data_IF_881390606223
#
_entry.id   IF_881390606223
#
_cell.length_a   1.000
_cell.length_b   1.000
_cell.length_c   1.000
_cell.angle_alpha   90.00
_cell.angle_beta   90.00
_cell.angle_gamma   90.00
#
_symmetry.space_group_name_H-M   'P 1'
#
loop_
_entity.id
_entity.type
_entity.pdbx_description
1 polymer ?
#
# COMPACT_ATOMS: atom_id res chain seq x y z
N UNK A 1 9.05 19.53 5.66
CA UNK A 1 7.55 19.04 4.81
C UNK A 1 7.91 20.72 4.22
N UNK A 2 7.65 21.76 4.95
CA UNK A 2 7.59 22.81 3.58
C UNK A 2 8.94 23.28 2.54
N UNK A 3 10.36 22.87 3.26
CA UNK A 3 11.37 22.43 2.17
C UNK A 3 11.38 21.97 1.27
N UNK A 4 10.55 20.63 1.49
CA UNK A 4 10.17 19.61 0.68
C UNK A 4 9.33 20.19 -0.86
N UNK A 5 8.26 20.92 -0.27
CA UNK A 5 7.51 21.61 -1.27
C UNK A 5 8.40 22.60 -2.01
N UNK A 6 9.00 24.03 -1.28
CA UNK A 6 9.37 24.90 -2.14
C UNK A 6 10.79 24.30 -3.03
N UNK A 7 11.39 23.39 -2.67
CA UNK A 7 13.08 23.17 -3.45
C UNK A 7 12.38 22.03 -3.97
N UNK A 8 11.89 21.35 -4.08
CA UNK A 8 11.59 19.96 -4.94
C UNK A 8 10.49 19.20 -5.64
N UNK A 9 9.51 20.17 -5.76
CA UNK A 9 8.07 20.96 -6.90
C UNK A 9 8.45 21.16 -7.96
N UNK A 10 8.87 20.51 -9.16
CA UNK A 10 8.94 21.00 -10.30
C UNK A 10 7.23 21.60 -10.71
N UNK A 11 7.40 22.45 -10.98
CA UNK A 11 5.72 23.35 -11.10
C UNK A 11 5.44 23.14 -12.61
N UNK A 12 6.31 23.02 -13.61
CA UNK A 12 6.14 22.27 -15.19
C UNK A 12 5.60 21.30 -14.95
N UNK A 13 6.44 20.54 -14.99
CA UNK A 13 5.78 19.13 -14.76
C UNK A 13 5.00 18.72 -13.58
N UNK A 14 4.49 19.31 -12.51
CA UNK A 14 3.78 18.85 -11.45
C UNK A 14 4.11 17.65 -10.13
N UNK A 15 5.30 17.34 -10.17
CA UNK A 15 6.03 16.54 -9.65
C UNK A 15 7.40 17.02 -8.69
N UNK A 16 7.33 15.81 -7.74
CA UNK A 16 8.19 16.09 -6.98
C UNK A 16 9.78 15.54 -7.90
N UNK A 17 10.46 16.04 -7.73
CA UNK A 17 11.94 15.92 -8.64
C UNK A 17 13.26 16.21 -7.90
N UNK A 18 14.28 15.68 -8.44
CA UNK A 18 15.59 15.36 -7.91
C UNK A 18 15.82 17.24 -8.52
N UNK A 19 16.76 17.83 -7.65
CA UNK A 19 17.73 18.91 -7.94
C UNK A 19 18.69 18.56 -7.82
N UNK A 20 19.87 19.09 -9.24
CA UNK A 20 21.28 18.98 -9.74
C UNK A 20 21.78 20.29 -8.57
N UNK A 21 23.14 20.13 -9.16
CA UNK A 21 23.49 20.99 -8.13
C UNK A 21 23.72 22.87 -8.92
N UNK A 22 23.54 22.65 -9.96
CA UNK A 22 23.36 23.53 -10.72
C UNK A 22 21.85 24.51 -9.96
N UNK A 23 20.78 23.92 -9.49
CA UNK A 23 19.41 23.49 -8.69
C UNK A 23 18.87 23.65 -10.21
N UNK A 24 18.67 22.75 -11.22
CA UNK A 24 17.94 22.61 -12.44
C UNK A 24 17.21 21.20 -11.75
N UNK A 25 16.10 21.20 -12.08
CA UNK A 25 15.73 19.53 -11.84
C UNK A 25 15.83 18.74 -12.46
N UNK A 26 16.45 17.46 -12.38
CA UNK A 26 16.55 16.42 -12.86
C UNK A 26 15.47 16.06 -14.40
N UNK A 27 15.92 15.23 -15.28
CA UNK A 27 14.99 15.08 -16.69
C UNK A 27 14.14 13.33 -15.92
N UNK A 28 14.96 13.05 -15.62
CA UNK A 28 14.88 11.45 -15.02
C UNK A 28 13.89 11.64 -13.56
N UNK A 29 12.62 10.73 -13.56
CA UNK A 29 11.54 10.53 -12.95
C UNK A 29 11.66 9.48 -12.19
N UNK A 30 11.30 9.36 -10.98
CA UNK A 30 11.74 8.25 -10.43
C UNK A 30 10.45 8.12 -9.07
N UNK A 31 10.36 6.53 -8.73
CA UNK A 31 9.36 6.57 -7.35
C UNK A 31 10.07 7.08 -6.28
N UNK A 32 10.67 7.84 -5.86
CA UNK A 32 10.89 8.72 -4.92
C UNK A 32 10.13 10.31 -4.94
N UNK A 33 9.82 10.31 -6.11
CA UNK A 33 8.90 11.62 -6.09
C UNK A 33 7.90 11.51 -5.45
N UNK A 34 7.21 10.28 -5.33
CA UNK A 34 6.01 9.99 -4.13
C UNK A 34 6.41 9.99 -2.90
N UNK A 35 7.47 10.07 -2.32
CA UNK A 35 8.28 10.44 -0.82
C UNK A 35 7.62 11.62 -0.14
N UNK A 36 7.04 12.71 -0.94
CA UNK A 36 6.53 13.57 -0.12
C UNK A 36 4.99 13.67 0.39
N UNK A 37 4.23 12.69 -0.26
CA UNK A 37 3.10 12.06 0.18
C UNK A 37 3.11 10.99 1.33
N UNK A 38 4.33 9.83 1.30
CA UNK A 38 4.79 9.19 2.69
C UNK A 38 5.21 10.09 3.83
N UNK A 39 5.58 11.27 3.21
CA UNK A 39 6.12 12.11 4.43
C UNK A 39 5.32 13.32 5.40
N UNK A 40 4.09 13.47 4.04
CA UNK A 40 2.99 14.12 4.36
C UNK A 40 3.35 15.73 4.00
N UNK A 41 4.43 15.73 2.85
CA UNK A 41 5.00 17.31 2.51
C UNK A 41 4.02 17.82 1.40
N UNK A 42 3.41 16.66 0.44
CA UNK A 42 2.45 17.10 -0.46
C UNK A 42 1.59 17.97 -0.06
N UNK A 43 0.65 18.78 -0.92
CA UNK A 43 -0.54 19.59 -0.55
C UNK A 43 -1.39 18.60 -1.06
N UNK A 44 -2.71 18.32 -0.84
CA UNK A 44 -3.82 17.72 -1.55
C UNK A 44 -3.36 17.61 -2.97
N UNK A 45 -3.86 18.85 -3.46
CA UNK A 45 -3.47 19.33 -5.31
C UNK A 45 -2.07 18.69 -6.18
N UNK A 46 -1.07 18.49 -5.26
CA UNK A 46 0.07 18.16 -5.61
C UNK A 46 -0.31 16.60 -5.12
N UNK A 47 -0.52 16.22 -4.17
CA UNK A 47 -0.88 14.40 -4.24
C UNK A 47 -1.71 14.00 -5.44
N UNK A 48 -2.80 14.60 -5.66
CA UNK A 48 -3.61 14.48 -6.76
C UNK A 48 -2.82 14.26 -8.02
N UNK A 49 -2.19 15.59 -8.39
CA UNK A 49 -1.24 15.78 -9.50
C UNK A 49 -0.36 14.14 -9.73
N UNK A 50 0.32 13.47 -8.40
CA UNK A 50 1.24 12.94 -8.23
C UNK A 50 0.37 11.72 -8.35
N UNK A 51 -0.57 11.48 -8.37
CA UNK A 51 -1.46 9.81 -8.23
C UNK A 51 -1.98 9.99 -10.06
N UNK A 52 -2.73 10.64 -9.86
CA UNK A 52 -3.56 10.97 -11.30
C UNK A 52 -2.59 11.41 -12.53
N UNK A 53 -1.48 12.18 -12.51
CA UNK A 53 -0.91 12.38 -13.81
C UNK A 53 0.17 10.93 -13.78
N UNK A 54 0.60 10.62 -12.70
CA UNK A 54 2.23 10.36 -13.24
C UNK A 54 1.79 8.10 -12.46
N UNK A 55 1.58 8.38 -11.22
CA UNK A 55 1.40 7.19 -10.46
C UNK A 55 0.32 6.52 -11.45
N UNK A 56 -0.80 6.93 -11.49
CA UNK A 56 -1.73 5.68 -13.11
C UNK A 56 -1.43 6.06 -14.18
N UNK A 57 -0.28 7.00 -14.62
CA UNK A 57 0.10 6.48 -16.37
C UNK A 57 0.91 5.32 -16.64
N UNK A 58 0.56 5.02 -17.86
CA UNK A 58 0.50 4.09 -17.96
C UNK A 58 2.17 4.13 -18.55
N UNK A 59 2.55 5.50 -19.36
CA UNK A 59 3.84 5.53 -19.82
C UNK A 59 5.09 5.99 -18.83
N UNK A 60 4.53 6.28 -17.14
CA UNK A 60 5.37 6.31 -16.60
C UNK A 60 5.64 5.05 -15.63
N UNK A 61 4.26 4.94 -14.56
CA UNK A 61 4.55 4.42 -13.62
C UNK A 61 3.50 2.94 -13.01
N UNK A 62 2.62 3.14 -14.35
CA UNK A 62 1.26 2.13 -14.17
C UNK A 62 1.61 1.04 -15.27
N UNK A 63 1.49 -0.03 -14.64
CA UNK A 63 1.60 -1.04 -15.61
C UNK A 63 0.94 -2.51 -14.60
N UNK A 64 1.37 -3.75 -15.63
CA UNK A 64 1.18 -5.23 -15.07
C UNK A 64 1.45 -5.49 -13.58
N UNK A 65 2.52 -5.07 -13.40
CA UNK A 65 3.55 -5.01 -12.24
C UNK A 65 3.66 -3.83 -11.48
N UNK A 66 3.91 -3.67 -10.46
CA UNK A 66 3.79 -1.94 -9.32
C UNK A 66 5.09 -1.71 -10.17
N UNK A 67 5.11 -0.06 -9.54
CA UNK A 67 5.99 1.15 -9.84
C UNK A 67 7.66 0.48 -9.94
N UNK A 68 8.02 0.93 -11.12
CA UNK A 68 9.46 0.48 -11.51
C UNK A 68 10.81 1.82 -11.17
N UNK A 69 12.07 1.60 -10.44
CA UNK A 69 12.94 2.54 -9.87
C UNK A 69 13.06 3.26 -11.24
N UNK A 70 12.34 3.54 -12.50
CA UNK A 70 12.00 4.81 -13.58
C UNK A 70 11.28 5.20 -14.27
N UNK A 71 10.94 5.73 -14.61
CA UNK A 71 9.54 6.06 -15.16
C UNK A 71 9.54 5.38 -16.59
N UNK A 72 8.33 4.58 -17.10
CA UNK A 72 8.51 3.54 -18.32
C UNK A 72 9.27 4.65 -19.46
N UNK A 73 8.69 5.75 -19.60
CA UNK A 73 9.05 6.85 -20.70
C UNK A 73 10.94 6.74 -20.65
N UNK A 74 11.34 6.77 -19.35
CA UNK A 74 12.79 7.36 -19.28
C UNK A 74 13.31 6.00 -19.88
N UNK A 75 14.70 6.66 -20.54
CA UNK A 75 15.53 5.72 -21.55
C UNK A 75 16.03 4.67 -20.75
N UNK A 76 16.40 4.76 -19.55
CA UNK A 76 17.16 3.79 -18.95
C UNK A 76 16.07 2.63 -18.56
N UNK A 77 14.99 2.83 -18.71
CA UNK A 77 13.66 1.77 -18.61
C UNK A 77 13.75 0.26 -19.21
N UNK A 78 14.39 0.69 -20.33
CA UNK A 78 14.75 -0.60 -21.14
C UNK A 78 16.10 -1.27 -21.04
N UNK A 79 16.81 -0.55 -20.52
CA UNK A 79 17.78 -1.80 -19.51
C UNK A 79 17.44 -2.80 -18.61
N UNK A 80 16.45 -2.61 -18.35
CA UNK A 80 16.06 -4.00 -17.33
C UNK A 80 16.52 -4.56 -16.02
N UNK A 81 17.70 -3.55 -15.50
CA UNK A 81 19.11 -4.11 -15.16
C UNK A 81 18.87 -3.09 -13.76
N UNK A 82 18.79 -3.62 -12.57
CA UNK A 82 19.13 -2.95 -11.36
C UNK A 82 18.52 -1.99 -10.89
N UNK A 83 19.08 -0.51 -10.46
CA UNK A 83 17.83 0.63 -10.71
C UNK A 83 17.28 1.12 -11.71
N UNK A 84 17.90 0.08 -13.19
CA UNK A 84 17.08 0.99 -13.82
C UNK A 84 16.04 -0.19 -14.85
N UNK A 85 14.84 0.75 -14.23
CA UNK A 85 13.60 -0.14 -15.03
C UNK A 85 12.96 -1.16 -13.89
N UNK A 86 13.56 -1.76 -13.11
CA UNK A 86 13.17 -2.86 -12.38
C UNK A 86 12.46 -2.61 -11.20
N UNK A 87 11.57 -3.17 -10.66
CA UNK A 87 10.48 -3.06 -9.48
C UNK A 87 11.32 -3.50 -8.34
N UNK A 88 11.38 -2.34 -7.27
CA UNK A 88 12.37 -2.83 -5.98
C UNK A 88 11.13 -2.35 -4.92
N UNK A 89 10.92 -3.68 -4.21
CA UNK A 89 9.65 -3.74 -3.15
C UNK A 89 10.05 -2.56 -1.97
N UNK A 90 10.87 -2.03 -1.48
CA UNK A 90 11.04 -0.96 -0.49
C UNK A 90 10.57 0.44 -1.39
N UNK A 91 11.08 0.77 -2.51
CA UNK A 91 10.27 1.39 -3.48
C UNK A 91 8.35 1.84 -3.42
N UNK A 92 8.22 0.72 -4.02
CA UNK A 92 6.72 0.05 -3.46
C UNK A 92 6.26 0.40 -2.34
N UNK A 93 6.59 -0.35 -0.96
CA UNK A 93 6.26 0.39 -0.19
C UNK A 93 6.00 1.57 0.50
N UNK A 94 7.07 2.15 -0.03
CA UNK A 94 7.24 3.75 0.41
C UNK A 94 5.58 4.23 -0.83
N UNK A 95 5.66 4.40 -1.35
CA UNK A 95 4.69 4.59 -2.31
C UNK A 95 3.30 4.31 -2.15
N UNK A 96 3.23 3.08 -1.54
CA UNK A 96 2.02 2.27 -1.45
C UNK A 96 1.38 2.87 0.35
N UNK A 97 2.57 3.41 1.01
CA UNK A 97 2.35 4.01 2.14
C UNK A 97 1.99 5.74 2.19
N UNK A 98 2.36 5.96 0.97
CA UNK A 98 2.12 7.71 0.54
C UNK A 98 0.37 8.01 0.52
N UNK A 99 0.26 6.77 -0.58
CA UNK A 99 -1.26 6.33 -1.21
C UNK A 99 -2.43 6.48 0.24
N UNK A 100 -2.10 5.52 0.92
CA UNK A 100 -2.37 5.51 2.72
C UNK A 100 -2.63 6.63 3.02
N UNK A 101 -1.71 7.00 3.33
CA UNK A 101 -2.08 8.45 4.12
C UNK A 101 -2.70 9.27 3.38
N UNK A 102 -2.85 9.91 2.10
CA UNK A 102 -3.29 10.74 1.64
C UNK A 102 -5.10 10.10 1.31
N UNK A 103 -5.22 9.22 1.82
CA UNK A 103 -7.11 8.34 1.20
C UNK A 103 -6.99 7.88 0.16
N UNK A 104 -6.25 7.33 -0.63
CA UNK A 104 -5.99 6.64 -1.82
C UNK A 104 -6.70 5.54 -2.16
N UNK A 105 -7.58 4.97 -1.40
CA UNK A 105 -7.91 3.50 -0.35
C UNK A 105 -7.86 2.50 -1.89
N UNK A 106 -8.49 3.20 -2.97
CA UNK A 106 -9.17 2.00 -4.15
C UNK A 106 -7.84 1.97 -4.50
N UNK A 107 -6.94 2.92 -4.76
CA UNK A 107 -5.38 2.70 -6.10
C UNK A 107 -4.71 2.07 -5.05
N UNK A 108 -4.90 2.43 -3.66
CA UNK A 108 -4.05 1.55 -2.72
C UNK A 108 -4.36 0.09 -2.56
N UNK A 109 -5.59 -0.17 -2.60
CA UNK A 109 -5.73 -1.36 -2.96
C UNK A 109 -5.81 -2.46 -4.34
N UNK A 110 -5.72 -2.03 -5.63
CA UNK A 110 -5.07 -2.22 -6.72
C UNK A 110 -3.61 -2.68 -6.72
N UNK A 111 -2.85 -1.65 -6.08
CA UNK A 111 -1.78 -1.28 -5.94
C UNK A 111 -1.24 -2.85 -4.96
N UNK A 112 -1.77 -2.85 -3.77
CA UNK A 112 -1.51 -3.95 -3.23
C UNK A 112 -1.67 -5.57 -3.49
N UNK A 113 -2.48 -5.63 -4.62
CA UNK A 113 -3.30 -6.36 -5.38
C UNK A 113 -1.73 -6.92 -6.19
N UNK A 114 -1.29 -5.87 -7.06
CA UNK A 114 -0.32 -6.60 -7.73
C UNK A 114 0.60 -6.81 -7.57
N UNK A 115 1.05 -5.88 -5.98
CA UNK A 115 2.33 -6.51 -5.28
C UNK A 115 2.12 -7.59 -5.12
N UNK A 116 1.15 -8.25 -4.09
CA UNK A 116 1.33 -9.72 -4.40
C UNK A 116 0.76 -10.67 -5.42
N UNK A 117 0.31 -10.22 -6.69
CA UNK A 117 0.59 -11.02 -8.05
C UNK A 117 2.24 -11.25 -8.04
N UNK A 118 2.78 -10.21 -7.97
CA UNK A 118 4.09 -10.62 -8.25
C UNK A 118 5.11 -11.43 -7.37
N UNK A 119 4.55 -10.39 -5.99
CA UNK A 119 5.09 -11.98 -5.22
C UNK A 119 5.05 -13.14 -5.69
N UNK A 120 4.01 -14.13 -5.75
CA UNK A 120 2.82 -15.06 -5.73
C UNK A 120 3.44 -15.68 -7.43
N UNK A 121 3.67 -14.95 -7.99
CA UNK A 121 4.20 -15.23 -9.79
C UNK A 121 5.43 -15.65 -9.41
N UNK A 122 6.45 -15.77 -8.49
CA UNK A 122 8.22 -16.00 -8.45
C UNK A 122 8.22 -16.98 -6.87
N UNK A 123 7.13 -16.35 -6.15
CA UNK A 123 6.65 -17.64 -4.92
C UNK A 123 6.38 -18.80 -5.11
N UNK A 124 5.33 -19.20 -5.74
CA UNK A 124 4.09 -20.63 -5.39
C UNK A 124 4.86 -21.21 -5.98
N UNK A 125 5.86 -21.06 -6.86
CA UNK A 125 6.43 -22.41 -8.22
C UNK A 125 7.65 -22.79 -7.58
N UNK A 126 8.72 -21.62 -7.56
CA UNK A 126 9.79 -21.66 -7.52
C UNK A 126 11.01 -21.32 -5.97
N UNK A 127 9.73 -20.98 -4.91
CA UNK A 127 10.25 -19.95 -3.82
C UNK A 127 10.92 -18.71 -4.24
N UNK A 128 11.27 -18.44 -4.92
CA UNK A 128 11.80 -17.24 -5.13
C UNK A 128 11.51 -15.75 -4.24
N UNK A 129 12.20 -15.41 -3.56
CA UNK A 129 11.88 -13.89 -2.76
C UNK A 129 12.98 -12.92 -3.70
N UNK A 130 12.85 -12.47 -4.68
CA UNK A 130 14.26 -11.82 -5.40
C UNK A 130 14.19 -10.15 -4.58
N UNK A 131 15.26 -10.10 -4.54
CA UNK A 131 15.48 -8.62 -4.02
C UNK A 131 14.96 -7.61 -5.33
N UNK A 132 14.69 -8.11 -6.23
CA UNK A 132 14.25 -7.12 -6.92
C UNK A 132 13.52 -7.57 -8.23
N UNK A 133 12.24 -7.25 -9.07
CA UNK A 133 11.95 -7.88 -10.47
C UNK A 133 11.67 -6.83 -11.68
N UNK A 134 11.91 -7.83 -12.63
CA UNK A 134 10.89 -7.18 -14.10
C UNK A 134 9.99 -6.64 -13.97
N UNK A 135 9.86 -5.33 -14.87
CA UNK A 135 8.86 -4.56 -14.64
C UNK A 135 7.81 -4.63 -15.99
N UNK A 136 8.81 -5.93 -16.78
CA UNK A 136 8.19 -6.44 -17.75
C UNK A 136 7.42 -7.40 -18.27
N UNK A 137 8.50 -8.58 -17.80
CA UNK A 137 8.32 -10.11 -17.20
C UNK A 137 7.49 -10.16 -15.87
N UNK A 138 7.90 -9.62 -14.50
CA UNK A 138 7.41 -9.83 -13.61
C UNK A 138 8.58 -10.92 -13.20
N UNK A 139 9.44 -11.04 -13.49
CA UNK A 139 10.29 -12.11 -13.45
C UNK A 139 11.64 -12.05 -12.54
N UNK A 140 11.95 -12.43 -11.18
CA UNK A 140 13.51 -11.93 -10.77
C UNK A 140 14.39 -12.46 -11.16
N UNK A 141 14.66 -13.69 -11.58
CA UNK A 141 15.62 -14.62 -12.43
C UNK A 141 15.90 -14.35 -13.53
N UNK A 142 15.29 -13.59 -14.20
CA UNK A 142 15.67 -12.88 -15.56
C UNK A 142 17.23 -11.78 -16.14
N UNK A 143 17.53 -11.81 -14.92
CA UNK A 143 18.99 -10.81 -14.45
C UNK A 143 19.78 -11.97 -13.54
N UNK A 144 21.24 -11.70 -13.99
CA UNK A 144 22.11 -12.60 -13.11
C UNK A 144 22.33 -12.19 -12.07
N UNK A 145 22.74 -10.89 -12.09
CA UNK A 145 22.57 -9.68 -10.62
C UNK A 145 21.84 -9.73 -9.84
N UNK A 146 20.27 -10.34 -9.95
CA UNK A 146 19.47 -9.92 -9.12
C UNK A 146 19.82 -11.26 -7.58
N UNK A 147 19.72 -10.94 -6.59
CA UNK A 147 19.30 -11.90 -5.54
C UNK A 147 18.18 -12.63 -5.80
N UNK A 148 18.10 -13.88 -5.83
CA UNK A 148 16.91 -14.47 -5.74
C UNK A 148 16.41 -15.25 -4.48
N UNK A 149 17.25 -14.57 -3.36
CA UNK A 149 16.52 -15.02 -1.93
C UNK A 149 17.34 -13.58 -1.24
N UNK A 150 16.32 -12.81 -0.93
CA UNK A 150 16.30 -11.57 -0.28
C UNK A 150 15.25 -10.89 0.13
N UNK A 151 15.58 -10.62 1.61
CA UNK A 151 14.64 -10.10 2.63
C UNK A 151 13.53 -9.26 1.78
N UNK A 152 14.02 -8.47 1.05
CA UNK A 152 13.20 -7.38 0.45
C UNK A 152 11.77 -7.61 -0.57
N UNK A 153 11.88 -8.91 -1.15
CA UNK A 153 11.38 -9.33 -1.97
C UNK A 153 9.78 -10.01 -0.91
N UNK A 154 10.07 -10.14 0.03
CA UNK A 154 8.75 -10.27 1.33
C UNK A 154 8.02 -8.83 1.33
N UNK A 155 8.51 -8.03 1.19
CA UNK A 155 7.93 -6.33 1.39
C UNK A 155 6.66 -6.49 0.83
N UNK A 156 6.60 -6.96 -0.69
CA UNK A 156 5.55 -7.04 -1.74
C UNK A 156 4.52 -7.71 -0.85
N UNK A 157 4.34 -8.51 -0.54
CA UNK A 157 3.64 -9.93 0.36
C UNK A 157 2.92 -8.95 1.68
N UNK A 158 4.21 -8.32 2.53
CA UNK A 158 3.33 -7.06 3.60
C UNK A 158 2.68 -6.06 3.22
N UNK A 159 2.75 -5.58 2.27
CA UNK A 159 1.90 -4.59 1.44
C UNK A 159 0.47 -5.37 1.28
N UNK A 160 0.40 -6.48 0.64
CA UNK A 160 -1.20 -6.77 0.70
C UNK A 160 -1.82 -7.56 2.19
N UNK A 161 -0.36 -7.71 3.19
CA UNK A 161 -0.64 -8.20 4.71
C UNK A 161 -1.72 -6.83 5.10
N UNK A 162 -0.81 -5.75 4.89
CA UNK A 162 -1.20 -4.25 5.19
C UNK A 162 -2.12 -3.54 4.49
N UNK A 163 -2.61 -3.99 3.44
CA UNK A 163 -3.92 -3.80 2.75
C UNK A 163 -4.94 -4.27 3.69
N UNK A 164 -4.99 -5.13 4.30
CA UNK A 164 -6.57 -5.83 4.94
C UNK A 164 -6.46 -5.50 6.76
N UNK A 165 -4.93 -5.47 6.81
CA UNK A 165 -4.75 -5.12 8.53
C UNK A 165 -3.56 -4.29 8.92
N UNK A 166 -3.31 -3.19 9.03
CA UNK A 166 -2.11 -2.65 9.51
C UNK A 166 -2.13 -1.56 10.64
N UNK A 167 -1.11 -1.35 10.87
CA UNK A 167 -1.16 -0.50 12.22
C UNK A 167 -0.03 0.83 12.03
N UNK A 168 -0.40 1.99 11.89
CA UNK A 168 0.21 3.49 11.42
C UNK A 168 0.04 4.45 12.18
N UNK A 169 0.70 5.43 12.11
CA UNK A 169 0.47 6.64 13.22
C UNK A 169 -0.43 7.82 12.56
N UNK A 170 -1.14 7.34 11.78
CA UNK A 170 -1.98 8.73 10.89
C UNK A 170 -3.19 7.70 11.42
N UNK A 171 -3.78 6.56 10.62
CA UNK A 171 -5.49 5.89 10.80
C UNK A 171 -5.32 4.75 11.88
N UNK A 172 -4.26 4.95 13.14
CA UNK A 172 -4.07 4.06 14.36
C UNK A 172 -4.08 1.96 13.35
N UNK A 173 -4.60 1.69 13.86
CA UNK A 173 -5.06 0.01 13.72
C UNK A 173 -6.28 0.01 13.20
N UNK A 174 -5.87 -0.23 11.61
CA UNK A 174 -6.84 -0.39 10.47
C UNK A 174 -7.20 -1.48 9.90
N UNK A 175 -8.57 -2.06 9.85
CA UNK A 175 -9.03 -3.36 8.60
C UNK A 175 -9.97 -2.69 7.60
N UNK A 176 -9.57 -3.37 6.48
CA UNK A 176 -10.02 -3.40 5.43
C UNK A 176 -11.52 -4.37 4.78
N UNK A 177 -12.63 -4.41 4.50
CA UNK A 177 -13.30 -5.19 4.14
C UNK A 177 -13.88 -4.45 2.82
N UNK A 178 -12.89 -5.14 1.75
CA UNK A 178 -12.82 -5.20 0.46
C UNK A 178 -14.28 -5.71 -0.74
N UNK A 179 -13.42 -5.99 -1.81
CA UNK A 179 -14.89 -7.04 -2.46
C UNK A 179 -14.83 -8.38 -2.38
N UNK A 180 -13.35 -8.70 -2.13
CA UNK A 180 -12.60 -10.29 -2.12
C UNK A 180 -12.52 -10.94 -0.98
N UNK A 181 -12.77 -12.05 -1.60
CA UNK A 181 -12.92 -12.88 -0.20
C UNK A 181 -11.49 -12.98 0.52
N UNK A 182 -11.01 -13.15 1.85
CA UNK A 182 -9.48 -13.21 2.11
C UNK A 182 -9.76 -13.64 3.95
N UNK A 183 -8.62 -14.20 4.15
CA UNK A 183 -8.45 -14.75 4.82
C UNK A 183 -6.70 -15.14 5.98
N UNK A 184 -6.51 -14.06 7.07
CA UNK A 184 -5.49 -14.15 7.53
C UNK A 184 -5.75 -14.58 8.74
N UNK A 185 -4.75 -15.60 9.03
CA UNK A 185 -4.51 -16.67 10.46
C UNK A 185 -3.64 -16.06 11.15
N UNK A 186 -3.78 -15.99 12.58
CA UNK A 186 -2.83 -16.03 13.49
C UNK A 186 -1.54 -14.95 13.21
N UNK A 187 -2.47 -13.45 12.75
CA UNK A 187 -1.87 -11.69 12.41
C UNK A 187 -1.46 -11.60 13.96
N UNK A 188 -0.31 -10.88 14.00
CA UNK A 188 0.04 -9.79 15.21
C UNK A 188 -0.83 -8.53 14.94
N UNK A 189 -1.63 -8.52 16.26
CA UNK A 189 -2.52 -7.36 16.14
C UNK A 189 -2.34 -6.87 17.30
N UNK A 190 -3.01 -5.04 17.74
CA UNK A 190 -3.49 -4.79 18.56
C UNK A 190 -3.94 -5.24 20.04
N UNK A 191 -4.50 -6.65 19.49
CA UNK A 191 -5.05 -7.61 20.38
C UNK A 191 -4.37 -9.23 20.85
N UNK A 192 -3.29 -9.07 20.58
CA UNK A 192 -2.61 -10.44 20.02
C UNK A 192 -3.06 -11.12 18.68
N UNK A 193 -2.31 -12.12 18.60
CA UNK A 193 -2.78 -12.91 17.98
C UNK A 193 -4.08 -13.13 17.23
N UNK A 194 -4.57 -12.70 16.07
CA UNK A 194 -5.89 -12.72 15.49
C UNK A 194 -5.75 -13.16 14.13
N UNK A 195 -7.02 -13.57 14.13
CA UNK A 195 -7.83 -14.31 12.69
C UNK A 195 -8.45 -12.97 12.28
N UNK A 196 -8.36 -12.76 10.53
CA UNK A 196 -8.92 -11.58 10.27
C UNK A 196 -9.32 -12.50 8.84
N UNK A 197 -10.69 -11.57 8.45
CA UNK A 197 -11.61 -12.85 7.45
C UNK A 197 -12.62 -11.61 6.99
N UNK A 198 -12.89 -11.98 5.87
CA UNK A 198 -13.60 -11.17 4.63
C UNK A 198 -14.24 -12.34 3.85
N UNK A 199 -15.49 -12.58 4.49
CA UNK A 199 -16.11 -13.84 3.46
C UNK A 199 -18.03 -13.62 3.84
N UNK A 200 -18.73 -13.73 2.57
CA UNK A 200 -20.13 -13.71 2.91
C UNK A 200 -20.45 -12.29 2.89
N UNK A 201 -19.55 -11.27 2.75
CA UNK A 201 -19.85 -9.21 2.95
C UNK A 201 -19.63 -9.05 4.19
N UNK A 202 -19.21 -9.86 4.88
CA UNK A 202 -18.89 -9.80 6.51
C UNK A 202 -17.03 -10.02 6.57
N UNK A 203 -16.97 -8.97 7.35
CA UNK A 203 -15.53 -8.80 8.33
C UNK A 203 -15.48 -9.13 9.42
N UNK A 204 -14.82 -10.12 9.59
CA UNK A 204 -14.88 -10.51 11.31
C UNK A 204 -13.24 -10.65 11.38
N UNK A 205 -13.24 -10.35 13.06
CA UNK A 205 -12.23 -10.40 13.90
C UNK A 205 -12.12 -11.64 14.97
N UNK A 206 -11.46 -12.60 15.27
CA UNK A 206 -11.01 -13.37 16.23
C UNK A 206 -10.23 -13.40 16.88
N UNK A 207 -9.90 -13.76 18.18
CA UNK A 207 -9.07 -13.84 19.07
C UNK A 207 -9.11 -15.01 19.97
N UNK A 208 -7.99 -15.96 20.29
CA UNK A 208 -8.11 -16.64 21.86
C UNK A 208 -9.90 -17.54 21.59
N UNK A 209 -9.90 -17.53 20.58
CA UNK A 209 -11.32 -18.53 20.34
C UNK A 209 -13.09 -17.67 20.33
N UNK A 210 -12.59 -16.21 20.53
CA UNK A 210 -13.62 -15.54 20.15
C UNK A 210 -13.83 -14.13 19.38
N UNK A 211 -15.70 -14.38 18.80
CA UNK A 211 -15.46 -12.96 18.03
C UNK A 211 -15.34 -11.80 18.37
N UNK A 212 -14.16 -10.80 18.74
CA UNK A 212 -14.43 -9.60 19.14
C UNK A 212 -14.63 -8.43 17.77
N UNK A 213 -15.10 -8.88 16.54
CA UNK A 213 -15.87 -7.71 15.90
C UNK A 213 -15.87 -9.05 14.88
N UNK A 214 -17.74 -8.40 14.44
CA UNK A 214 -18.23 -9.18 13.23
C UNK A 214 -19.47 -7.36 12.07
N UNK A 215 -18.84 -7.12 11.14
CA UNK A 215 -19.39 -6.04 10.27
C UNK A 215 -19.55 -6.34 9.12
N UNK A 216 -21.12 -6.11 8.47
CA UNK A 216 -20.91 -5.66 6.97
C UNK A 216 -20.31 -4.12 6.41
N UNK A 217 -20.08 -3.06 7.18
CA UNK A 217 -18.93 -2.30 7.32
C UNK A 217 -18.58 -2.34 5.49
N UNK A 218 -18.41 -1.61 4.54
CA UNK A 218 -17.42 -1.78 3.28
C UNK A 218 -16.17 -0.60 3.71
N UNK A 219 -15.29 -0.96 2.75
CA UNK A 219 -13.51 0.17 3.20
C UNK A 219 -13.16 -0.38 3.83
N UNK A 220 -12.29 0.92 4.45
CA UNK A 220 -11.38 0.56 5.53
C UNK A 220 -11.90 1.32 6.84
N UNK A 221 -11.62 0.49 7.50
CA UNK A 221 -12.06 1.09 8.94
C UNK A 221 -10.62 1.58 9.88
N UNK A 222 -10.72 2.85 10.29
CA UNK A 222 -10.12 3.40 11.23
C UNK A 222 -9.77 3.00 12.84
N UNK A 223 -8.59 3.43 13.02
CA UNK A 223 -8.65 3.86 14.81
C UNK A 223 -9.45 2.72 15.43
N UNK A 224 -9.51 1.47 14.90
CA UNK A 224 -10.43 0.21 15.50
C UNK A 224 -9.36 -0.06 16.97
N UNK A 225 -10.23 -0.18 17.71
CA UNK A 225 -10.15 -0.32 18.94
C UNK A 225 -11.01 -1.69 19.52
N UNK A 226 -10.46 -2.23 19.76
CA UNK A 226 -10.86 -4.44 20.06
C UNK A 226 -10.71 -4.66 21.84
N UNK A 227 -10.07 -3.51 22.67
CA UNK A 227 -10.64 -3.80 24.21
C UNK A 227 -11.22 -4.57 24.95
N UNK A 228 -11.07 -5.37 25.76
CA UNK A 228 -12.05 -5.63 26.59
C UNK A 228 -12.87 -4.74 27.33
N UNK A 229 -12.44 -3.40 27.29
CA UNK A 229 -13.39 -1.97 28.11
C UNK A 229 -13.77 -1.60 27.00
N UNK A 230 -13.26 -1.97 25.79
CA UNK A 230 -13.44 -0.63 25.00
C UNK A 230 -13.48 -0.89 23.16
N UNK A 231 -14.31 -0.93 22.46
CA UNK A 231 -14.82 -0.80 21.55
C UNK A 231 -15.51 0.61 20.82
N UNK A 232 -14.09 0.83 19.81
CA UNK A 232 -14.49 1.79 18.88
C UNK A 232 -14.01 1.70 17.20
N UNK A 233 -14.25 2.17 16.84
CA UNK A 233 -14.07 2.17 15.11
C UNK A 233 -14.40 3.38 14.41
N UNK A 234 -13.70 4.21 13.82
CA UNK A 234 -14.23 5.08 12.50
C UNK A 234 -14.73 4.19 11.24
N UNK A 235 -15.92 4.31 10.80
CA UNK A 235 -16.29 4.10 9.47
C UNK A 235 -15.99 4.75 8.47
N UNK A 236 -15.42 4.50 7.02
CA UNK A 236 -15.67 5.42 5.63
C UNK A 236 -17.66 5.50 5.83
N UNK A 237 -17.66 6.41 4.62
CA UNK A 237 -18.96 6.58 4.65
C UNK A 237 -20.09 5.54 3.80
N UNK A 238 -20.82 4.83 4.25
CA UNK A 238 -21.98 3.91 3.87
C UNK A 238 -23.15 4.05 3.36
N UNK A 239 -22.96 3.20 2.57
CA UNK A 239 -24.21 2.96 1.42
C UNK A 239 -25.42 1.89 2.26
N UNK A 240 -26.53 2.18 2.83
CA UNK A 240 -27.42 1.14 3.48
C UNK A 240 -27.22 0.92 4.84
N UNK A 241 -27.78 0.09 5.51
CA UNK A 241 -28.12 -0.39 6.65
C UNK A 241 -26.16 -1.15 7.26
N UNK A 242 -25.67 -0.60 8.40
CA UNK A 242 -24.59 -0.90 8.68
C UNK A 242 -24.86 -1.84 10.05
N UNK A 243 -24.48 -3.23 9.87
CA UNK A 243 -24.49 -3.90 11.11
C UNK A 243 -23.05 -4.25 11.76
N UNK A 244 -22.88 -4.02 12.97
CA UNK A 244 -22.12 -4.36 13.98
C UNK A 244 -21.93 -5.04 15.12
N UNK A 245 -21.76 -6.15 14.85
CA UNK A 245 -21.27 -7.28 16.04
C UNK A 245 -20.31 -7.62 17.13
N UNK A 246 -20.58 -6.97 17.90
CA UNK A 246 -19.83 -6.84 19.40
C UNK A 246 -20.10 -7.95 20.38
N UNK A 247 -18.89 -8.69 21.31
CA UNK A 247 -19.55 -9.50 22.13
C UNK A 247 -20.35 -8.68 23.05
N UNK A 248 -21.44 -9.67 23.89
CA UNK A 248 -22.48 -8.97 24.73
C UNK A 248 -22.31 -8.20 26.10
N UNK A 249 -20.67 -8.31 26.41
CA UNK A 249 -19.88 -7.82 27.47
C UNK A 249 -20.13 -6.81 27.11
N UNK A 250 -20.13 -5.88 25.97
CA UNK A 250 -19.56 -4.13 25.74
C UNK A 250 -20.82 -3.78 25.82
N UNK A 251 -21.17 -2.64 26.03
CA UNK A 251 -21.89 -0.93 26.07
C UNK A 251 -21.84 -1.06 24.71
N UNK A 252 -23.03 -0.79 23.78
CA UNK A 252 -22.80 -0.29 22.18
C UNK A 252 -23.37 1.04 22.62
N UNK A 253 -22.28 1.87 22.08
CA UNK A 253 -22.87 3.65 22.18
C UNK A 253 -22.26 3.59 20.53
N UNK A 254 -23.56 4.20 19.70
CA UNK A 254 -23.04 4.86 17.94
C UNK A 254 -23.01 6.05 18.20
N UNK A 255 -22.20 7.05 17.71
CA UNK A 255 -21.85 8.18 17.78
C UNK A 255 -21.67 8.51 16.51
N UNK A 256 -22.46 9.44 15.71
CA UNK A 256 -22.66 9.98 14.68
C UNK A 256 -21.71 11.41 14.35
#
# INVERSE_FOLDING_TARGET
KRRIREQLWDPDRRIFANRLWSGKFTDSVAPTSFYAMLCGAATAEQADDLVNRHLRNTEEFWGDWPVPACARSDPAFKDNVYWRGRVWPPLNFATYMGLRRYGYDDVARDFARRCYELFMLNWANERICGENFSAITGRADDQPDTDLFYTWGAVLSAIAVAEISDVNPWQGWTLTHGSDDVALHDLSTPVGLADIEVADNVLRVRSAGETLLETNARGRLCHVELSPTRRAMMLPSQTGEVRVGLPDTVARRLVS
#
